data_IF_825280540547
#
_entry.id   IF_825280540547
#
_cell.length_a   1.000
_cell.length_b   1.000
_cell.length_c   1.000
_cell.angle_alpha   90.00
_cell.angle_beta   90.00
_cell.angle_gamma   90.00
#
_symmetry.space_group_name_H-M   'P 1'
#
loop_
_entity.id
_entity.type
_entity.pdbx_description
1 polymer ?
#
# COMPACT_ATOMS: atom_id res chain seq x y z
N UNK A 1 -15.62 12.44 -28.50
CA UNK A 1 -15.81 10.84 -28.48
C UNK A 1 -17.25 9.98 -29.06
N UNK A 2 -17.59 9.71 -30.15
CA UNK A 2 -18.80 9.61 -30.64
C UNK A 2 -18.70 8.25 -31.35
N UNK A 3 -19.00 6.98 -30.40
CA UNK A 3 -18.93 5.64 -31.18
C UNK A 3 -17.99 4.27 -30.66
N UNK A 4 -18.04 4.83 -29.27
CA UNK A 4 -17.42 3.24 -28.46
C UNK A 4 -18.40 3.06 -27.28
N UNK A 5 -18.33 1.57 -27.26
CA UNK A 5 -19.07 1.33 -26.52
C UNK A 5 -18.13 1.26 -24.82
N UNK A 6 -19.35 1.67 -23.81
CA UNK A 6 -18.92 2.38 -22.07
C UNK A 6 -17.98 0.77 -21.75
N UNK A 7 -18.06 -0.07 -22.42
CA UNK A 7 -16.90 -1.37 -21.42
C UNK A 7 -16.12 -1.11 -21.87
N UNK A 8 -15.82 -0.72 -23.44
CA UNK A 8 -14.21 -0.45 -24.36
C UNK A 8 -13.85 0.45 -23.93
N UNK A 9 -14.95 1.87 -23.65
CA UNK A 9 -14.04 3.31 -23.02
C UNK A 9 -13.87 3.65 -22.15
N UNK A 10 -14.36 2.68 -20.88
CA UNK A 10 -13.71 2.13 -19.60
C UNK A 10 -12.67 1.36 -19.76
N UNK A 11 -12.29 0.22 -20.73
CA UNK A 11 -10.94 -0.08 -20.67
C UNK A 11 -9.72 0.54 -21.17
N UNK A 12 -10.15 1.47 -22.65
CA UNK A 12 -9.35 2.35 -22.65
C UNK A 12 -8.70 3.48 -21.75
N UNK A 13 -9.81 3.71 -20.74
CA UNK A 13 -9.56 4.55 -19.88
C UNK A 13 -8.65 4.32 -18.60
N UNK A 14 -8.64 2.50 -18.47
CA UNK A 14 -8.08 2.27 -17.50
C UNK A 14 -6.64 1.60 -18.31
N UNK A 15 -6.25 1.71 -19.30
CA UNK A 15 -5.35 1.18 -20.24
C UNK A 15 -4.66 2.82 -20.24
N UNK A 16 -5.16 3.86 -20.34
CA UNK A 16 -4.57 5.06 -20.74
C UNK A 16 -4.19 5.75 -19.25
N UNK A 17 -4.73 4.80 -18.13
CA UNK A 17 -3.57 5.55 -16.60
C UNK A 17 -4.96 6.21 -16.15
N UNK A 18 -6.00 6.29 -16.39
CA UNK A 18 -7.27 7.37 -15.80
C UNK A 18 -6.55 8.56 -17.00
N UNK A 19 -8.19 9.67 -15.77
CA UNK A 19 -7.80 11.44 -16.42
C UNK A 19 -6.75 12.08 -15.60
N UNK A 20 -5.69 12.64 -16.02
CA UNK A 20 -4.88 13.45 -15.10
C UNK A 20 -5.78 14.43 -14.81
N UNK A 21 -5.75 14.90 -13.80
CA UNK A 21 -6.47 15.95 -13.05
C UNK A 21 -6.70 17.02 -13.67
N UNK A 22 -7.85 16.93 -14.65
CA UNK A 22 -8.30 18.85 -15.13
C UNK A 22 -8.70 19.38 -14.01
N UNK A 23 -8.16 20.41 -13.92
CA UNK A 23 -8.47 21.99 -13.25
C UNK A 23 -9.95 22.28 -13.96
N UNK A 24 -11.04 22.26 -13.83
CA UNK A 24 -11.70 22.88 -14.34
C UNK A 24 -12.25 24.63 -14.17
N UNK A 25 -11.19 24.72 -13.07
CA UNK A 25 -10.87 26.32 -12.69
C UNK A 25 -10.78 27.29 -13.61
N UNK A 26 -11.33 28.10 -14.37
CA UNK A 26 -11.03 29.19 -15.21
C UNK A 26 -9.90 29.45 -14.94
N UNK A 27 -8.70 30.12 -15.33
CA UNK A 27 -7.76 30.82 -15.12
C UNK A 27 -7.91 32.30 -15.16
N UNK A 28 -8.05 32.56 -13.18
CA UNK A 28 -7.97 34.06 -12.94
C UNK A 28 -6.78 35.17 -12.75
N UNK A 29 -6.76 36.25 -12.48
CA UNK A 29 -5.79 37.22 -12.64
C UNK A 29 -5.12 37.22 -13.57
N UNK A 30 -3.70 37.01 -14.06
CA UNK A 30 -2.69 37.20 -14.69
C UNK A 30 -3.28 36.56 -15.79
N UNK A 31 -3.84 35.51 -16.33
CA UNK A 31 -4.36 35.02 -17.53
C UNK A 31 -5.47 35.05 -18.11
N UNK A 32 -5.77 35.57 -19.23
CA UNK A 32 -7.46 35.48 -20.32
C UNK A 32 -7.91 34.34 -19.89
N UNK A 33 -9.02 34.46 -19.24
CA UNK A 33 -10.32 33.04 -19.51
C UNK A 33 -10.56 33.09 -20.68
N UNK A 34 -11.44 32.59 -21.33
CA UNK A 34 -11.83 31.81 -22.52
C UNK A 34 -13.00 32.70 -22.95
N UNK A 35 -13.91 33.34 -22.21
CA UNK A 35 -14.90 34.42 -22.09
C UNK A 35 -14.06 35.64 -22.94
N UNK A 36 -13.02 36.30 -21.87
CA UNK A 36 -11.83 37.37 -22.68
C UNK A 36 -11.43 36.76 -23.74
N UNK A 37 -10.72 36.12 -24.59
CA UNK A 37 -10.48 35.56 -25.58
C UNK A 37 -11.59 36.00 -26.53
N UNK A 38 -12.68 35.13 -26.39
CA UNK A 38 -14.24 35.21 -27.53
C UNK A 38 -14.09 36.77 -27.51
N UNK A 39 -14.17 37.67 -26.35
CA UNK A 39 -14.45 39.38 -26.80
C UNK A 39 -13.06 39.84 -27.50
N UNK A 40 -12.23 39.27 -27.45
CA UNK A 40 -11.15 39.94 -27.89
C UNK A 40 -10.92 39.29 -29.44
N UNK A 41 -11.81 38.08 -30.00
CA UNK A 41 -12.15 38.01 -31.33
C UNK A 41 -13.65 38.81 -31.77
N UNK A 42 -14.17 38.97 -31.23
CA UNK A 42 -15.63 39.69 -31.72
C UNK A 42 -14.82 41.30 -31.69
N UNK A 43 -13.94 42.05 -31.20
CA UNK A 43 -13.59 43.19 -30.96
C UNK A 43 -12.69 43.68 -32.27
N UNK A 44 -11.63 42.28 -32.70
CA UNK A 44 -10.59 42.47 -33.02
C UNK A 44 -11.27 42.40 -34.83
N UNK A 45 -12.57 41.54 -34.71
CA UNK A 45 -13.67 41.08 -35.96
C UNK A 45 -14.08 42.50 -36.36
N UNK A 46 -14.38 43.26 -35.52
CA UNK A 46 -15.10 44.68 -35.77
C UNK A 46 -13.80 45.62 -36.30
N UNK A 47 -12.30 45.58 -36.13
CA UNK A 47 -11.58 46.40 -36.45
C UNK A 47 -11.11 47.22 -35.14
N UNK A 48 -11.57 46.89 -34.19
CA UNK A 48 -11.45 47.90 -32.91
C UNK A 48 -9.44 47.45 -32.61
N UNK A 49 -8.88 49.01 -32.18
CA UNK A 49 -7.25 48.42 -32.23
C UNK A 49 -6.97 47.82 -30.74
N UNK A 50 -6.00 47.59 -30.05
CA UNK A 50 -5.21 46.71 -29.34
C UNK A 50 -5.76 47.74 -27.88
N UNK A 51 -5.65 48.92 -28.06
CA UNK A 51 -6.01 49.74 -26.55
C UNK A 51 -7.37 49.78 -26.18
N UNK A 52 -8.35 50.02 -27.42
CA UNK A 52 -9.56 49.77 -27.43
C UNK A 52 -10.41 48.13 -26.77
N UNK A 53 -9.42 47.64 -27.14
CA UNK A 53 -10.01 46.22 -26.43
C UNK A 53 -9.52 46.11 -25.00
N UNK A 54 -8.55 46.15 -25.02
CA UNK A 54 -7.32 46.29 -23.32
C UNK A 54 -8.79 47.30 -22.50
N UNK A 55 -8.80 48.14 -23.18
CA UNK A 55 -10.07 49.53 -21.82
C UNK A 55 -11.33 48.51 -22.29
N UNK A 56 -12.12 47.79 -23.19
CA UNK A 56 -13.17 47.27 -23.12
C UNK A 56 -13.45 45.65 -22.10
N UNK A 57 -11.82 45.56 -21.60
CA UNK A 57 -11.52 44.27 -21.08
C UNK A 57 -10.97 44.06 -19.72
N UNK A 58 -10.62 45.58 -19.07
CA UNK A 58 -10.14 46.04 -18.22
C UNK A 58 -8.67 45.42 -17.95
N UNK A 59 -8.50 45.09 -18.97
CA UNK A 59 -6.87 44.53 -19.57
C UNK A 59 -5.73 45.73 -19.36
N UNK A 60 -4.10 45.47 -19.47
CA UNK A 60 -3.33 45.66 -19.69
C UNK A 60 -3.52 45.69 -21.40
N UNK A 61 -2.72 46.89 -22.06
CA UNK A 61 -2.36 46.44 -23.69
C UNK A 61 -1.29 45.87 -24.32
N UNK A 62 -0.32 46.06 -23.28
CA UNK A 62 0.65 44.92 -23.52
C UNK A 62 0.18 43.06 -23.43
N UNK A 63 -0.55 42.67 -22.47
CA UNK A 63 -1.34 41.73 -22.62
C UNK A 63 -2.53 41.21 -23.82
N UNK A 64 -3.01 42.22 -24.03
CA UNK A 64 -4.09 41.90 -25.68
C UNK A 64 -2.75 41.90 -26.87
N UNK A 65 -1.96 42.83 -26.75
CA UNK A 65 -0.93 42.68 -28.13
C UNK A 65 -0.16 41.44 -28.19
N UNK A 66 0.16 40.99 -26.77
CA UNK A 66 0.98 39.66 -26.57
C UNK A 66 0.32 38.75 -26.98
N UNK A 67 -1.08 38.71 -26.55
CA UNK A 67 -2.48 37.69 -26.97
C UNK A 67 -2.49 37.55 -28.25
N UNK A 68 -2.73 38.58 -29.15
CA UNK A 68 -2.64 38.88 -30.71
C UNK A 68 -1.99 37.81 -31.30
N UNK A 69 -0.65 38.78 -30.91
CA UNK A 69 0.63 38.47 -31.72
C UNK A 69 1.45 36.35 -31.84
N UNK A 70 1.61 35.99 -30.19
CA UNK A 70 1.08 35.26 -30.37
C UNK A 70 0.52 34.05 -31.13
N UNK A 71 -1.13 33.92 -30.43
CA UNK A 71 -2.20 33.13 -30.81
C UNK A 71 -2.56 33.02 -32.28
N UNK A 72 -2.74 34.19 -32.95
CA UNK A 72 -3.16 34.60 -34.18
C UNK A 72 -3.04 33.04 -35.11
N UNK A 73 -3.59 32.58 -35.39
CA UNK A 73 -3.68 31.39 -36.62
C UNK A 73 -2.99 31.36 -37.91
N UNK A 74 -1.86 30.96 -38.42
CA UNK A 74 -1.48 30.80 -39.63
C UNK A 74 -2.72 29.60 -40.51
N UNK A 75 -3.48 29.63 -41.15
CA UNK A 75 -3.87 28.54 -42.06
C UNK A 75 -4.58 29.68 -42.89
N UNK A 76 -3.47 29.42 -44.27
CA UNK A 76 -4.10 29.93 -45.29
C UNK A 76 -3.44 31.42 -45.40
N UNK A 77 -1.97 32.01 -45.17
CA UNK A 77 -1.60 32.93 -45.47
C UNK A 77 -2.06 34.37 -44.85
N UNK A 78 -3.29 34.22 -44.01
CA UNK A 78 -3.60 35.31 -43.31
C UNK A 78 -3.33 34.89 -41.92
N UNK A 79 -3.29 35.93 -41.18
CA UNK A 79 -3.42 35.95 -39.76
C UNK A 79 -4.76 36.58 -38.98
N UNK A 80 -5.37 35.51 -38.99
CA UNK A 80 -6.67 35.37 -38.72
C UNK A 80 -6.72 34.72 -36.96
N UNK A 81 -7.05 35.77 -35.82
CA UNK A 81 -7.24 35.40 -34.44
C UNK A 81 -8.56 35.15 -34.06
N UNK A 82 -8.38 33.36 -34.07
CA UNK A 82 -9.93 32.60 -33.15
C UNK A 82 -9.65 31.88 -32.15
N UNK A 83 -10.47 32.56 -31.13
CA UNK A 83 -10.01 32.07 -29.88
C UNK A 83 -10.37 30.54 -29.23
N UNK A 84 -11.12 29.78 -29.64
CA UNK A 84 -10.76 28.51 -29.47
C UNK A 84 -8.98 27.99 -29.38
N UNK A 85 -8.95 28.26 -30.66
CA UNK A 85 -7.43 28.41 -31.12
C UNK A 85 -6.15 28.74 -29.96
N UNK A 86 -6.57 30.00 -29.94
CA UNK A 86 -6.13 31.15 -28.71
C UNK A 86 -6.02 30.17 -27.27
N UNK A 87 -6.66 30.00 -27.05
CA UNK A 87 -7.52 29.44 -25.95
C UNK A 87 -6.22 27.35 -25.83
N UNK A 88 -6.43 26.66 -27.00
CA UNK A 88 -5.65 25.38 -27.27
C UNK A 88 -4.03 26.02 -26.82
N UNK A 89 -3.80 26.85 -27.89
CA UNK A 89 -2.47 27.10 -27.50
C UNK A 89 -1.66 27.77 -25.80
N UNK A 90 -2.73 28.42 -25.45
CA UNK A 90 -2.41 29.00 -24.17
C UNK A 90 -2.43 27.25 -23.25
N UNK A 91 -3.28 26.77 -23.46
CA UNK A 91 -3.22 25.72 -22.81
C UNK A 91 -2.23 24.71 -23.02
N UNK A 92 -1.44 24.19 -24.16
CA UNK A 92 -0.51 23.90 -24.72
C UNK A 92 0.67 24.32 -23.90
N UNK A 93 1.06 25.92 -23.95
CA UNK A 93 2.00 26.39 -23.65
C UNK A 93 1.57 26.32 -21.69
N UNK A 94 0.99 26.48 -21.29
CA UNK A 94 0.68 26.02 -20.18
C UNK A 94 1.47 25.03 -19.17
N UNK A 95 1.36 23.57 -19.80
CA UNK A 95 1.79 22.25 -19.62
C UNK A 95 3.12 22.27 -19.02
N UNK A 96 4.05 23.29 -19.63
CA UNK A 96 5.45 23.37 -19.60
C UNK A 96 6.25 22.01 -19.18
N UNK A 97 6.23 21.48 -20.07
CA UNK A 97 6.61 20.02 -19.74
C UNK A 97 8.09 19.88 -19.36
N UNK A 98 8.40 19.13 -18.35
CA UNK A 98 9.36 18.89 -17.65
C UNK A 98 9.45 17.96 -17.67
N UNK A 99 11.27 17.32 -18.00
CA UNK A 99 11.06 15.93 -18.34
C UNK A 99 11.27 15.48 -16.99
N UNK A 100 10.52 14.28 -16.82
CA UNK A 100 10.22 13.91 -15.43
C UNK A 100 11.48 13.35 -14.46
N UNK A 101 11.66 13.49 -13.24
CA UNK A 101 12.57 13.24 -12.43
C UNK A 101 13.12 11.77 -12.12
N UNK A 102 12.90 10.75 -12.55
CA UNK A 102 13.24 9.70 -12.81
C UNK A 102 13.81 9.31 -13.96
N UNK A 103 13.54 9.87 -14.65
CA UNK A 103 14.05 9.85 -16.81
C UNK A 103 15.71 10.40 -16.33
N UNK A 104 15.26 11.80 -15.81
CA UNK A 104 17.08 12.44 -15.66
C UNK A 104 17.74 11.77 -14.24
N UNK A 105 17.19 10.75 -12.86
CA UNK A 105 18.32 10.50 -12.23
C UNK A 105 17.40 8.64 -12.17
N UNK A 106 18.50 8.29 -13.20
CA UNK A 106 18.91 6.74 -13.01
C UNK A 106 18.99 6.21 -11.43
N UNK A 107 19.27 6.64 -10.67
CA UNK A 107 19.69 6.16 -9.22
C UNK A 107 18.14 6.27 -8.50
N UNK A 108 17.55 7.35 -8.65
CA UNK A 108 16.15 7.35 -8.38
C UNK A 108 15.20 6.55 -8.83
N UNK A 109 15.17 6.03 -9.98
CA UNK A 109 14.44 5.42 -10.30
C UNK A 109 14.39 4.04 -10.38
N UNK A 110 15.85 3.83 -9.76
CA UNK A 110 16.33 2.22 -9.92
C UNK A 110 16.16 1.98 -8.12
N UNK A 111 15.75 3.00 -7.55
CA UNK A 111 15.71 2.88 -6.08
C UNK A 111 14.47 2.42 -6.07
N UNK A 112 13.61 3.37 -7.00
CA UNK A 112 12.01 3.64 -6.94
C UNK A 112 11.47 2.36 -7.49
N UNK A 113 12.28 1.61 -8.62
CA UNK A 113 11.70 0.25 -9.31
C UNK A 113 11.76 -1.10 -8.53
N UNK A 114 13.25 -0.87 -7.55
CA UNK A 114 13.58 -1.96 -6.42
C UNK A 114 12.64 -2.22 -5.23
N UNK A 115 12.05 -0.74 -4.71
CA UNK A 115 11.34 -0.93 -3.48
C UNK A 115 10.00 -1.02 -4.03
N UNK A 116 9.33 -1.09 -5.00
CA UNK A 116 8.15 -1.55 -5.60
C UNK A 116 8.34 -3.32 -6.22
N UNK A 117 8.84 -3.56 -7.20
CA UNK A 117 8.98 -4.58 -7.68
C UNK A 117 10.29 -5.57 -7.65
N UNK A 118 11.43 -5.20 -6.62
CA UNK A 118 12.44 -5.66 -5.87
C UNK A 118 11.82 -7.48 -5.46
N UNK A 119 12.89 -8.10 -5.69
CA UNK A 119 12.65 -9.55 -5.38
C UNK A 119 12.71 -9.89 -3.72
N UNK A 120 11.73 -11.00 -3.08
CA UNK A 120 11.30 -11.03 -1.91
C UNK A 120 12.78 -12.08 -1.72
N UNK A 121 13.62 -11.69 -0.27
CA UNK A 121 14.77 -12.50 -0.13
C UNK A 121 14.46 -12.97 1.25
N UNK A 122 15.28 -14.06 1.46
CA UNK A 122 15.21 -14.40 2.81
C UNK A 122 16.30 -13.34 3.25
N UNK A 123 16.74 -13.44 4.93
CA UNK A 123 17.48 -12.53 6.12
C UNK A 123 19.03 -12.88 5.63
N UNK A 124 19.23 -14.14 4.48
CA UNK A 124 20.72 -14.19 4.10
C UNK A 124 20.88 -13.57 2.59
N UNK A 125 19.29 -13.12 2.00
CA UNK A 125 19.91 -12.29 1.09
C UNK A 125 19.10 -13.75 -0.46
N UNK A 126 19.30 -14.81 0.00
CA UNK A 126 19.09 -15.75 -0.76
C UNK A 126 17.41 -15.29 -1.60
N UNK A 127 17.53 -15.25 -3.00
CA UNK A 127 15.95 -14.80 -3.63
C UNK A 127 15.26 -15.92 -3.68
N UNK A 128 13.78 -15.23 -3.32
CA UNK A 128 12.68 -16.54 -3.27
C UNK A 128 11.59 -15.91 -4.63
N UNK A 129 11.81 -17.20 -5.48
CA UNK A 129 10.57 -16.63 -6.57
C UNK A 129 9.33 -17.27 -6.02
N UNK A 130 8.39 -16.58 -6.14
CA UNK A 130 7.13 -16.84 -5.74
C UNK A 130 6.09 -17.38 -6.57
N UNK A 131 4.97 -17.67 -6.71
CA UNK A 131 4.14 -18.15 -7.71
C UNK A 131 4.30 -17.75 -9.29
N UNK A 132 4.30 -18.53 -9.81
CA UNK A 132 4.28 -18.17 -11.55
C UNK A 132 2.90 -17.70 -11.65
N UNK A 133 2.91 -16.41 -12.19
CA UNK A 133 1.90 -15.71 -12.31
C UNK A 133 1.88 -15.35 -13.88
N UNK A 134 0.75 -15.32 -14.57
CA UNK A 134 0.47 -14.97 -15.78
C UNK A 134 1.27 -13.83 -16.46
N UNK A 135 1.73 -13.46 -17.63
CA UNK A 135 2.04 -12.23 -18.16
C UNK A 135 0.56 -11.49 -17.75
N UNK A 136 1.00 -9.93 -17.38
CA UNK A 136 0.29 -8.37 -17.40
C UNK A 136 -0.47 -8.60 -18.50
N UNK A 137 -1.90 -8.80 -18.63
CA UNK A 137 -2.48 -8.37 -20.01
C UNK A 137 -3.47 -7.06 -19.96
N UNK A 138 -2.65 -6.14 -18.78
CA UNK A 138 -3.40 -4.76 -18.74
C UNK A 138 -4.80 -4.72 -17.48
N UNK A 139 -5.09 -5.77 -17.39
CA UNK A 139 -5.68 -6.03 -15.80
C UNK A 139 -5.59 -5.67 -14.48
N UNK A 140 -6.59 -5.26 -13.92
CA UNK A 140 -6.13 -5.61 -12.54
C UNK A 140 -5.73 -6.81 -11.90
N UNK A 141 -4.88 -6.74 -10.96
CA UNK A 141 -4.28 -7.92 -9.80
C UNK A 141 -5.58 -8.57 -9.45
N UNK A 142 -5.52 -10.00 -9.67
CA UNK A 142 -6.49 -10.93 -9.35
C UNK A 142 -6.78 -11.02 -8.38
N UNK A 143 -8.41 -10.78 -7.49
CA UNK A 143 -8.42 -10.90 -6.31
C UNK A 143 -8.51 -12.16 -5.81
N UNK A 144 -8.78 -13.28 -6.47
CA UNK A 144 -8.60 -14.96 -6.22
C UNK A 144 -7.71 -15.68 -6.48
N UNK A 145 -6.69 -15.03 -6.84
CA UNK A 145 -5.73 -15.76 -7.92
C UNK A 145 -4.25 -15.56 -7.03
N UNK A 146 -2.98 -16.24 -8.27
CA UNK A 146 -1.41 -15.88 -7.31
C UNK A 146 -1.31 -14.14 -8.21
N UNK A 147 -0.70 -13.62 -7.25
CA UNK A 147 0.18 -12.82 -7.27
C UNK A 147 1.41 -12.57 -6.98
N UNK A 148 2.37 -11.86 -8.37
CA UNK A 148 3.99 -11.96 -8.14
C UNK A 148 3.94 -11.46 -6.85
N UNK A 149 5.66 -12.27 -6.62
CA UNK A 149 5.70 -11.67 -4.81
C UNK A 149 6.92 -10.58 -5.56
N UNK A 150 7.09 -9.68 -4.44
CA UNK A 150 7.88 -8.16 -4.55
C UNK A 150 7.98 -7.60 -3.10
N UNK A 151 9.23 -6.40 -3.03
CA UNK A 151 8.72 -5.76 -1.86
C UNK A 151 7.71 -5.01 -1.60
N UNK A 152 6.80 -4.58 -2.84
CA UNK A 152 5.68 -4.26 -3.03
C UNK A 152 5.68 -3.00 -2.13
N UNK A 153 6.02 -1.91 -1.37
CA UNK A 153 6.27 -1.02 -1.12
C UNK A 153 5.55 0.24 -1.91
N UNK A 154 4.52 1.06 -1.14
CA UNK A 154 3.85 2.06 -1.29
C UNK A 154 4.55 3.45 -2.31
N UNK A 155 4.14 4.11 -2.94
CA UNK A 155 4.84 5.08 -3.07
C UNK A 155 4.77 5.94 -2.21
N UNK A 156 3.92 6.77 -1.46
CA UNK A 156 4.70 6.72 0.19
C UNK A 156 5.36 6.27 0.75
N UNK A 157 5.54 5.09 1.03
CA UNK A 157 6.38 4.65 1.93
C UNK A 157 7.89 4.69 0.94
N UNK A 158 8.30 4.74 0.01
CA UNK A 158 9.20 5.12 -0.74
C UNK A 158 9.50 6.38 -0.33
N UNK A 159 8.93 7.53 -0.79
CA UNK A 159 8.67 8.64 -0.85
C UNK A 159 9.09 9.27 0.25
N UNK A 160 8.70 8.90 1.45
CA UNK A 160 9.19 8.94 2.95
C UNK A 160 10.18 8.61 3.03
N UNK A 161 11.25 7.25 2.88
CA UNK A 161 11.73 6.24 3.03
C UNK A 161 12.68 7.14 2.45
N UNK A 162 13.11 7.59 1.54
CA UNK A 162 14.08 8.35 0.36
C UNK A 162 14.76 9.47 1.47
N UNK A 163 13.93 9.91 2.20
CA UNK A 163 14.29 11.31 3.03
C UNK A 163 15.04 10.90 4.19
N UNK A 164 15.13 9.81 4.45
CA UNK A 164 15.67 8.93 6.01
C UNK A 164 17.26 8.60 5.60
N UNK A 165 16.95 7.81 4.49
CA UNK A 165 18.06 6.71 3.35
C UNK A 165 19.28 7.58 3.50
N UNK A 166 18.69 8.86 2.58
CA UNK A 166 19.74 9.79 1.62
C UNK A 166 18.93 11.59 2.13
N UNK A 167 19.05 11.77 3.33
CA UNK A 167 18.91 12.36 4.46
C UNK A 167 19.65 13.96 3.69
N UNK A 168 21.12 13.47 3.45
CA UNK A 168 21.92 14.82 2.65
C UNK A 168 21.57 15.03 1.04
N UNK A 169 20.92 14.33 0.41
CA UNK A 169 20.99 14.15 -0.90
C UNK A 169 19.76 14.47 -1.82
N UNK A 170 19.46 15.98 -1.91
CA UNK A 170 18.22 16.48 -2.65
C UNK A 170 18.09 16.22 -4.32
N UNK A 171 18.93 15.12 -4.55
CA UNK A 171 18.46 14.70 -5.82
C UNK A 171 17.80 13.39 -5.83
N UNK A 172 17.81 12.54 -4.01
CA UNK A 172 16.83 11.56 -3.84
C UNK A 172 15.36 12.02 -3.50
N UNK A 173 15.03 12.97 -3.36
CA UNK A 173 13.72 13.72 -3.39
C UNK A 173 12.72 13.42 -4.40
N UNK A 174 11.66 13.05 -3.88
CA UNK A 174 10.43 12.69 -5.09
C UNK A 174 9.64 12.45 -4.07
N UNK A 175 8.08 12.90 -5.00
CA UNK A 175 6.82 12.85 -4.01
C UNK A 175 6.49 11.64 -4.65
N UNK A 176 5.86 11.13 -3.55
CA UNK A 176 4.68 10.32 -3.88
C UNK A 176 4.18 10.45 -5.03
N UNK A 177 2.49 11.19 -5.50
CA UNK A 177 2.30 11.31 -6.17
C UNK A 177 2.94 11.50 -7.31
N UNK A 178 4.53 11.99 -7.82
CA UNK A 178 5.44 12.04 -9.26
C UNK A 178 5.30 10.24 -9.36
N UNK A 179 5.75 9.47 -8.47
CA UNK A 179 5.79 8.01 -8.75
C UNK A 179 4.21 7.01 -8.60
N UNK A 180 3.31 7.91 -8.18
CA UNK A 180 1.88 7.45 -9.31
C UNK A 180 1.86 8.05 -10.40
N UNK A 181 2.13 8.88 -10.79
CA UNK A 181 2.11 9.65 -12.33
C UNK A 181 2.77 9.24 -12.80
N UNK A 182 4.13 8.64 -12.67
CA UNK A 182 4.65 7.94 -13.54
C UNK A 182 4.55 6.39 -13.59
N UNK A 183 3.55 5.83 -12.91
CA UNK A 183 3.10 4.31 -12.99
C UNK A 183 1.88 4.44 -13.70
N UNK A 184 1.39 5.77 -13.70
CA UNK A 184 -0.20 5.65 -14.50
C UNK A 184 -0.21 6.36 -15.65
N UNK A 185 0.22 7.38 -16.32
CA UNK A 185 0.77 7.99 -17.15
C UNK A 185 1.94 7.19 -18.28
N UNK A 186 1.81 6.45 -18.67
CA UNK A 186 2.96 6.27 -19.77
C UNK A 186 3.84 6.97 -20.87
N UNK A 187 3.32 8.10 -21.11
CA UNK A 187 3.73 9.26 -21.84
C UNK A 187 4.65 9.93 -20.74
N UNK A 188 5.26 9.75 -19.14
CA UNK A 188 6.36 10.20 -18.50
C UNK A 188 7.35 9.55 -18.86
N UNK A 189 7.63 8.02 -19.01
CA UNK A 189 8.73 7.23 -19.72
C UNK A 189 9.41 7.00 -18.67
N UNK A 190 8.96 6.96 -17.36
CA UNK A 190 9.86 6.46 -16.52
C UNK A 190 9.93 5.34 -15.77
N UNK A 191 8.79 4.65 -15.64
CA UNK A 191 8.69 3.57 -15.18
C UNK A 191 7.56 2.49 -16.08
N UNK A 192 7.78 1.61 -15.98
CA UNK A 192 7.23 0.12 -16.92
C UNK A 192 5.78 0.45 -16.26
N UNK A 193 4.13 0.26 -16.82
CA UNK A 193 3.30 0.03 -16.19
C UNK A 193 2.64 -0.88 -15.42
N UNK A 194 3.22 -2.00 -15.43
CA UNK A 194 3.30 -3.26 -14.79
C UNK A 194 3.49 -3.51 -13.84
N UNK A 195 4.41 -2.21 -13.46
CA UNK A 195 4.75 -2.00 -11.94
C UNK A 195 3.29 -1.67 -10.76
N UNK A 196 2.21 -1.50 -11.81
CA UNK A 196 1.33 -1.02 -10.72
C UNK A 196 0.40 -2.73 -10.54
N UNK A 197 0.85 -3.38 -10.66
CA UNK A 197 0.82 -4.91 -9.99
C UNK A 197 1.18 -4.87 -9.10
N UNK A 198 2.24 -4.24 -8.36
CA UNK A 198 2.94 -4.30 -7.12
C UNK A 198 2.22 -3.70 -5.89
N UNK A 199 1.42 -2.87 -6.11
CA UNK A 199 0.45 -1.30 -5.79
C UNK A 199 0.06 -2.24 -4.70
N UNK A 200 -0.71 -2.15 -3.27
CA UNK A 200 -1.14 -2.46 -2.33
C UNK A 200 -2.79 -2.71 -2.88
N UNK A 201 -3.14 -1.74 -3.62
CA UNK A 201 -4.83 -1.57 -4.24
C UNK A 201 -4.71 -0.95 -5.87
N UNK A 202 -5.31 -1.83 -6.66
CA UNK A 202 -5.38 -1.64 -8.11
C UNK A 202 -6.30 -0.76 -8.25
N UNK A 203 -7.12 -0.19 -7.63
CA UNK A 203 -7.57 1.29 -7.80
C UNK A 203 -6.80 1.98 -8.91
N UNK A 204 -7.51 2.26 -9.87
CA UNK A 204 -6.98 4.02 -10.63
C UNK A 204 -7.02 4.68 -10.09
N UNK A 205 -8.36 4.62 -9.20
CA UNK A 205 -9.17 6.27 -8.72
C UNK A 205 -9.36 6.04 -7.15
N UNK A 206 -8.97 7.19 -6.68
CA UNK A 206 -8.84 7.48 -5.17
C UNK A 206 -10.14 7.11 -5.15
N UNK A 207 -11.13 6.04 -4.06
CA UNK A 207 -12.16 6.22 -3.84
C UNK A 207 -12.82 7.02 -2.66
N UNK A 208 -13.78 7.36 -2.60
CA UNK A 208 -14.39 8.84 -1.26
C UNK A 208 -14.45 7.95 -0.58
N UNK A 209 -13.62 8.37 1.30
CA UNK A 209 -13.65 7.29 2.18
C UNK A 209 -15.15 7.33 2.53
N UNK A 210 -15.98 5.95 2.78
CA UNK A 210 -16.89 5.74 2.92
C UNK A 210 -17.17 5.89 4.49
N UNK A 211 -18.30 6.92 4.83
CA UNK A 211 -18.26 6.97 6.17
C UNK A 211 -18.88 5.87 7.41
N UNK A 212 -18.03 5.74 8.14
CA UNK A 212 -18.19 4.65 8.92
C UNK A 212 -19.65 3.99 9.46
N UNK A 213 -20.20 3.20 9.39
CA UNK A 213 -21.26 2.81 9.87
C UNK A 213 -21.14 1.93 11.01
N UNK A 214 -21.27 2.51 12.40
CA UNK A 214 -21.65 1.80 13.71
C UNK A 214 -22.87 1.16 13.62
N UNK A 215 -22.13 -0.55 13.70
CA UNK A 215 -23.56 -1.19 14.28
C UNK A 215 -23.27 -1.54 15.80
N UNK A 216 -24.49 -1.29 16.57
CA UNK A 216 -24.52 -1.64 18.18
C UNK A 216 -24.33 -3.08 18.23
N UNK A 217 -23.72 -3.23 19.40
CA UNK A 217 -23.00 -4.71 19.95
C UNK A 217 -24.39 -5.39 21.21
N UNK A 218 -23.82 -6.72 21.03
CA UNK A 218 -24.81 -7.63 21.89
C UNK A 218 -23.76 -8.44 23.00
N UNK A 219 -24.05 -8.74 24.06
CA UNK A 219 -23.83 -8.89 25.36
C UNK A 219 -23.07 -10.22 25.96
N UNK A 220 -23.03 -10.67 26.92
CA UNK A 220 -21.33 -11.38 27.86
C UNK A 220 -21.64 -12.72 27.34
N UNK A 221 -20.96 -13.77 28.34
CA UNK A 221 -20.38 -14.44 29.17
C UNK A 221 -18.62 -14.29 29.53
N UNK A 222 -18.68 -14.29 30.66
CA UNK A 222 -17.52 -14.33 31.05
C UNK A 222 -16.55 -15.22 31.40
N UNK A 223 -14.98 -15.52 30.40
CA UNK A 223 -13.69 -15.73 30.92
C UNK A 223 -12.70 -15.26 30.35
N UNK A 224 -11.67 -15.04 30.94
CA UNK A 224 -10.30 -14.86 30.53
C UNK A 224 -10.44 -13.22 29.68
N UNK A 225 -10.70 -11.83 29.77
CA UNK A 225 -11.32 -11.31 28.50
C UNK A 225 -10.02 -10.30 28.91
N UNK A 226 -10.09 -9.68 26.95
CA UNK A 226 -8.91 -8.68 27.00
C UNK A 226 -8.83 -8.22 28.00
N UNK A 227 -10.08 -7.47 28.68
CA UNK A 227 -9.98 -6.25 29.81
C UNK A 227 -9.03 -6.90 30.87
N UNK A 228 -8.66 -7.88 31.45
CA UNK A 228 -7.45 -8.43 32.37
C UNK A 228 -6.12 -8.34 31.78
N UNK A 229 -5.83 -7.41 30.66
CA UNK A 229 -4.49 -7.73 30.32
C UNK A 229 -3.80 -6.23 31.11
N UNK A 230 -2.63 -6.09 31.15
CA UNK A 230 -1.94 -5.75 31.71
C UNK A 230 -1.73 -4.06 31.23
N UNK A 231 -2.13 -3.04 31.91
CA UNK A 231 -2.36 -1.78 31.30
C UNK A 231 -0.94 -1.19 30.11
N UNK A 232 -0.02 -1.85 30.50
CA UNK A 232 1.29 -1.61 29.64
C UNK A 232 1.33 -1.46 28.36
N UNK A 233 0.04 -3.24 27.85
CA UNK A 233 -0.30 -3.69 26.76
C UNK A 233 -0.93 -2.60 26.04
N UNK A 234 -1.59 -1.73 26.72
CA UNK A 234 -2.55 -1.00 25.77
C UNK A 234 -2.16 0.21 24.92
N UNK A 235 -1.21 0.67 25.29
CA UNK A 235 -0.59 2.02 24.94
C UNK A 235 0.75 1.32 23.38
N UNK A 236 0.85 0.11 23.55
CA UNK A 236 1.96 -0.34 22.53
C UNK A 236 3.26 0.35 22.95
N UNK A 237 4.00 0.94 23.88
CA UNK A 237 5.04 1.40 23.93
C UNK A 237 5.85 0.10 24.96
N UNK A 238 5.52 -1.07 25.47
CA UNK A 238 6.17 -1.86 26.13
C UNK A 238 6.10 -3.46 24.96
N UNK A 239 8.01 -3.45 24.73
CA UNK A 239 7.72 -4.78 23.89
C UNK A 239 7.46 -6.03 24.46
N UNK A 240 6.99 -6.77 23.62
CA UNK A 240 6.60 -8.42 23.91
C UNK A 240 5.30 -8.90 24.02
N UNK A 241 4.25 -7.66 23.66
CA UNK A 241 2.99 -8.02 23.66
C UNK A 241 2.60 -8.13 22.02
N UNK A 242 1.80 -9.46 22.00
CA UNK A 242 1.57 -10.07 20.13
C UNK A 242 0.16 -10.08 20.17
N UNK A 243 -0.32 -9.87 18.85
CA UNK A 243 -1.65 -10.15 18.55
C UNK A 243 -1.56 -11.19 17.69
N UNK A 244 -2.52 -12.34 17.64
CA UNK A 244 -2.76 -13.50 17.03
C UNK A 244 -3.95 -13.41 16.00
N UNK A 245 -3.67 -14.36 14.64
CA UNK A 245 -4.60 -14.33 13.66
C UNK A 245 -4.36 -15.76 12.87
N UNK A 246 -5.26 -15.86 11.99
CA UNK A 246 -5.54 -16.84 11.16
C UNK A 246 -5.86 -16.42 9.67
N UNK A 247 -4.83 -16.47 8.86
CA UNK A 247 -5.12 -16.12 7.47
C UNK A 247 -5.72 -17.73 6.60
N UNK A 248 -6.75 -17.95 6.58
CA UNK A 248 -7.38 -19.04 6.08
C UNK A 248 -6.94 -18.90 4.62
N UNK A 249 -6.67 -20.09 3.89
CA UNK A 249 -6.97 -20.75 2.52
C UNK A 249 -7.69 -21.41 1.93
N UNK A 250 -7.78 -21.67 0.97
CA UNK A 250 -8.71 -23.02 0.00
C UNK A 250 -8.40 -24.19 0.94
N UNK A 251 -8.99 -25.14 0.74
CA UNK A 251 -9.16 -26.62 1.73
C UNK A 251 -8.82 -26.04 2.90
N UNK A 252 -9.23 -25.91 3.32
CA UNK A 252 -8.72 -25.48 4.78
C UNK A 252 -7.22 -25.16 5.31
N UNK A 253 -6.43 -24.79 4.47
CA UNK A 253 -5.58 -24.45 4.66
C UNK A 253 -5.15 -23.28 5.27
N UNK A 254 -4.20 -23.30 6.14
CA UNK A 254 -3.98 -21.76 7.36
C UNK A 254 -2.15 -21.59 7.26
N UNK A 255 -2.47 -20.19 8.13
CA UNK A 255 -0.88 -19.47 8.34
C UNK A 255 -1.61 -19.01 9.76
N UNK A 256 -0.61 -19.08 10.32
CA UNK A 256 -1.06 -18.77 11.63
C UNK A 256 -0.18 -16.77 11.54
N UNK A 257 -0.34 -16.05 12.11
CA UNK A 257 0.43 -14.79 12.02
C UNK A 257 0.30 -14.22 13.31
N UNK A 258 1.72 -13.57 13.63
CA UNK A 258 1.82 -12.79 15.08
C UNK A 258 2.61 -11.78 14.93
N UNK A 259 2.14 -11.10 15.14
CA UNK A 259 2.56 -9.34 15.31
C UNK A 259 2.16 -8.55 16.35
N UNK A 260 3.54 -8.01 16.75
CA UNK A 260 4.57 -7.65 18.24
C UNK A 260 4.01 -5.98 17.77
N UNK A 261 3.26 -5.50 19.26
CA UNK A 261 2.34 -4.26 19.52
C UNK A 261 2.77 -3.32 19.14
N UNK A 262 4.50 -3.23 19.84
CA UNK A 262 5.23 -2.17 19.39
C UNK A 262 6.24 -1.68 18.15
N UNK A 263 7.03 -2.52 17.77
CA UNK A 263 7.77 -2.49 16.58
C UNK A 263 6.92 -3.01 15.17
N UNK A 264 5.91 -3.76 15.27
CA UNK A 264 4.76 -4.03 14.01
C UNK A 264 5.90 -6.00 13.91
N UNK A 265 6.60 -6.30 14.09
CA UNK A 265 7.69 -7.27 13.73
C UNK A 265 6.37 -8.31 13.55
N UNK A 266 6.50 -8.98 12.11
CA UNK A 266 5.58 -10.23 11.74
C UNK A 266 5.93 -11.03 11.61
N UNK A 267 5.82 -12.45 12.41
CA UNK A 267 5.92 -13.76 12.44
C UNK A 267 5.06 -14.76 11.60
N UNK A 268 5.42 -15.65 10.67
CA UNK A 268 4.34 -16.04 10.33
C UNK A 268 4.38 -17.88 10.79
N UNK A 269 4.02 -17.86 11.11
CA UNK A 269 3.51 -19.94 11.53
C UNK A 269 3.18 -20.45 10.55
N UNK A 270 4.09 -21.43 9.81
CA UNK A 270 4.10 -22.48 8.81
C UNK A 270 2.99 -23.85 10.03
N UNK A 271 1.64 -23.83 9.04
CA UNK A 271 0.91 -25.11 9.67
C UNK A 271 0.68 -25.97 8.36
N UNK A 272 1.85 -26.70 8.56
CA UNK A 272 1.45 -27.91 7.31
C UNK A 272 0.04 -29.00 7.57
N UNK A 273 -0.50 -29.24 6.70
CA UNK A 273 -1.50 -30.51 6.77
C UNK A 273 -0.36 -31.53 7.45
N UNK A 274 -1.40 -32.49 8.31
CA UNK A 274 -0.91 -33.59 9.10
C UNK A 274 -1.43 -34.73 8.04
N UNK A 275 -1.06 -36.08 8.22
CA UNK A 275 -0.78 -37.14 7.46
C UNK A 275 -2.28 -37.72 7.80
N UNK A 276 -2.60 -38.30 6.65
CA UNK A 276 -4.19 -38.94 6.30
C UNK A 276 -4.83 -37.61 5.75
N UNK A 277 -4.52 -36.23 5.90
CA UNK A 277 -5.44 -35.37 5.10
C UNK A 277 -6.01 -35.69 3.71
N UNK A 278 -7.47 -35.33 3.70
CA UNK A 278 -7.96 -35.62 2.52
C UNK A 278 -8.23 -37.14 2.37
N UNK A 279 -7.75 -38.00 3.24
CA UNK A 279 -8.19 -39.62 2.55
C UNK A 279 -9.19 -40.65 3.37
N UNK A 280 -9.27 -39.85 4.32
CA UNK A 280 -10.77 -39.86 4.99
C UNK A 280 -11.50 -38.43 4.86
N UNK A 281 -13.04 -38.32 4.90
CA UNK A 281 -14.03 -37.37 5.20
C UNK A 281 -14.04 -36.84 6.64
N UNK A 282 -14.10 -35.79 6.45
CA UNK A 282 -13.50 -35.14 7.88
C UNK A 282 -15.33 -35.73 9.10
N UNK A 283 -14.92 -35.95 10.00
CA UNK A 283 -15.67 -36.54 11.41
C UNK A 283 -16.29 -35.30 12.19
N UNK A 284 -17.37 -35.24 11.96
CA UNK A 284 -17.41 -34.03 13.55
C UNK A 284 -16.62 -34.19 14.34
N UNK A 285 -16.37 -32.88 15.40
CA UNK A 285 -15.11 -33.22 16.34
C UNK A 285 -14.34 -34.13 16.47
N UNK A 286 -13.94 -34.84 14.78
CA UNK A 286 -12.47 -35.47 14.78
C UNK A 286 -11.54 -34.71 14.73
N UNK A 287 -10.17 -35.02 14.60
CA UNK A 287 -8.82 -34.76 14.73
C UNK A 287 -9.14 -33.64 13.13
N UNK A 288 -8.55 -32.67 13.79
CA UNK A 288 -8.24 -31.54 12.89
C UNK A 288 -6.69 -31.82 11.87
N UNK A 289 -6.69 -32.52 10.85
CA UNK A 289 -5.75 -32.53 10.33
C UNK A 289 -5.38 -31.58 8.83
N UNK A 290 -5.97 -30.46 8.88
CA UNK A 290 -5.53 -29.27 7.99
C UNK A 290 -4.59 -28.48 8.70
N UNK A 291 -4.00 -28.91 9.57
CA UNK A 291 -2.39 -28.11 10.47
C UNK A 291 -2.89 -27.12 11.30
N UNK A 292 -4.44 -26.83 11.26
CA UNK A 292 -5.04 -25.60 12.34
C UNK A 292 -5.61 -26.00 13.38
N UNK A 293 -5.56 -27.40 13.51
CA UNK A 293 -6.20 -27.92 14.78
C UNK A 293 -5.45 -27.64 16.22
N UNK A 294 -6.11 -27.07 17.34
CA UNK A 294 -5.74 -27.29 18.41
C UNK A 294 -4.31 -27.11 18.86
N UNK A 295 -3.99 -28.60 18.85
CA UNK A 295 -2.88 -29.30 19.03
C UNK A 295 -1.38 -28.38 18.15
N UNK A 296 -1.44 -29.10 16.90
CA UNK A 296 -1.34 -28.56 16.16
C UNK A 296 -0.51 -26.87 15.68
N UNK A 297 -1.92 -26.44 16.09
CA UNK A 297 -1.37 -24.89 16.33
C UNK A 297 -0.73 -24.67 17.37
N UNK A 298 -1.24 -25.18 18.64
CA UNK A 298 -0.07 -24.54 19.65
C UNK A 298 1.33 -25.09 19.45
N UNK A 299 1.50 -26.58 19.22
CA UNK A 299 2.97 -27.04 18.86
C UNK A 299 4.02 -26.29 17.80
N UNK A 300 3.49 -25.34 16.95
CA UNK A 300 3.74 -24.72 15.47
C UNK A 300 3.94 -23.14 16.47
N UNK A 301 2.98 -22.87 17.10
CA UNK A 301 3.34 -21.44 17.87
C UNK A 301 3.90 -21.44 18.94
N UNK A 302 4.07 -22.28 19.57
CA UNK A 302 5.09 -22.68 21.14
C UNK A 302 6.54 -22.87 20.45
N UNK A 303 6.38 -23.57 19.52
CA UNK A 303 8.15 -23.57 18.60
C UNK A 303 8.42 -22.05 17.68
N UNK A 304 7.47 -21.39 17.48
CA UNK A 304 7.83 -19.62 16.84
C UNK A 304 8.01 -19.17 18.46
N UNK A 305 7.39 -18.77 19.09
CA UNK A 305 7.59 -17.87 20.43
C UNK A 305 8.76 -18.24 21.27
N UNK A 306 9.06 -19.61 21.43
CA UNK A 306 10.32 -19.52 22.33
C UNK A 306 11.54 -19.75 21.41
N UNK A 307 11.79 -19.07 20.18
CA UNK A 307 12.59 -18.98 19.21
C UNK A 307 13.15 -17.15 19.45
N UNK A 308 11.82 -16.37 20.17
CA UNK A 308 12.37 -14.82 20.73
C UNK A 308 12.82 -15.17 22.29
N UNK A 309 13.59 -14.27 22.68
CA UNK A 309 14.31 -14.00 23.84
C UNK A 309 12.28 -13.92 25.03
N UNK A 310 13.10 -14.00 26.31
CA UNK A 310 11.98 -14.42 26.88
C UNK A 310 11.21 -13.25 27.38
N UNK A 311 12.17 -11.85 27.93
CA UNK A 311 11.63 -10.60 27.74
C UNK A 311 10.31 -10.22 26.87
N UNK A 312 10.85 -10.45 25.55
CA UNK A 312 10.01 -10.40 24.20
C UNK A 312 8.58 -11.40 24.05
N UNK A 313 7.98 -12.52 25.36
CA UNK A 313 7.34 -12.96 25.22
C UNK A 313 6.10 -13.00 26.26
N UNK A 314 5.48 -11.90 26.62
CA UNK A 314 4.98 -11.21 27.68
C UNK A 314 3.46 -11.87 27.37
N UNK A 315 2.75 -11.41 25.83
CA UNK A 315 1.36 -11.46 26.32
C UNK A 315 1.02 -12.00 24.94
N UNK A 316 0.57 -12.47 24.45
CA UNK A 316 -0.50 -13.04 22.99
C UNK A 316 -1.92 -12.99 23.10
N UNK A 317 -2.44 -11.71 22.21
CA UNK A 317 -4.22 -11.86 22.21
C UNK A 317 -4.27 -12.57 20.77
N UNK A 318 -5.15 -13.48 21.04
CA UNK A 318 -5.92 -14.04 19.71
C UNK A 318 -7.64 -14.21 19.60
N UNK A 319 -8.14 -14.44 18.77
CA UNK A 319 -9.46 -14.69 18.72
C UNK A 319 -10.47 -15.46 19.27
N UNK A 320 -11.76 -15.80 19.78
CA UNK A 320 -11.75 -16.43 20.39
C UNK A 320 -12.33 -18.21 19.47
N UNK A 321 -10.97 -18.30 18.66
CA UNK A 321 -11.38 -19.77 18.24
C UNK A 321 -10.72 -20.78 18.87
N UNK A 322 -11.38 -22.04 18.07
CA UNK A 322 -11.41 -23.45 18.76
C UNK A 322 -9.63 -23.87 18.42
N UNK A 323 -9.32 -22.89 18.01
CA UNK A 323 -7.25 -23.37 17.29
C UNK A 323 -6.30 -23.07 18.43
N UNK A 324 -6.93 -22.09 19.27
CA UNK A 324 -6.42 -22.13 20.56
C UNK A 324 -7.07 -22.45 22.17
N UNK A 325 -7.61 -23.23 21.88
CA UNK A 325 -8.21 -23.96 22.79
C UNK A 325 -7.63 -24.67 24.00
N UNK A 326 -6.35 -25.41 23.78
CA UNK A 326 -5.25 -25.71 25.10
C UNK A 326 -4.37 -24.51 25.14
N UNK A 327 -4.68 -23.17 25.10
CA UNK A 327 -3.88 -22.42 25.55
C UNK A 327 -3.26 -21.85 26.76
N UNK A 328 -4.05 -22.82 27.71
CA UNK A 328 -3.38 -23.07 29.39
C UNK A 328 -2.16 -23.57 29.07
N UNK A 329 -2.11 -25.17 28.26
CA UNK A 329 -0.93 -25.58 28.26
C UNK A 329 0.00 -24.78 27.06
N UNK A 330 0.23 -23.80 26.69
CA UNK A 330 0.75 -23.18 25.72
C UNK A 330 1.68 -22.57 26.77
N UNK A 331 0.60 -21.49 27.67
CA UNK A 331 1.15 -20.62 28.57
C UNK A 331 2.31 -21.38 29.48
N UNK A 332 2.14 -22.18 30.12
CA UNK A 332 2.87 -22.94 31.17
C UNK A 332 4.06 -23.70 30.25
N UNK A 333 4.37 -23.99 29.16
CA UNK A 333 5.43 -24.48 28.09
C UNK A 333 6.11 -23.23 27.83
N UNK A 334 5.49 -22.15 27.53
CA UNK A 334 6.26 -21.00 27.13
C UNK A 334 6.70 -19.57 27.88
N UNK A 335 5.62 -19.79 28.74
CA UNK A 335 5.09 -18.40 30.02
C UNK A 335 4.96 -17.49 29.36
N UNK A 336 4.06 -17.57 28.09
CA UNK A 336 3.27 -16.08 27.54
C UNK A 336 2.40 -16.56 28.33
N UNK A 337 1.30 -15.43 28.48
CA UNK A 337 -0.16 -15.38 28.92
C UNK A 337 -0.58 -15.35 27.60
N UNK A 338 -1.75 -15.86 27.50
CA UNK A 338 -2.98 -15.72 26.29
C UNK A 338 -4.14 -15.13 27.15
N UNK A 339 -4.34 -13.79 25.97
CA UNK A 339 -5.63 -13.01 26.18
C UNK A 339 -6.63 -13.07 25.26
N UNK A 340 -8.03 -13.47 25.01
CA UNK A 340 -9.14 -13.80 24.23
C UNK A 340 -9.97 -11.84 24.11
N UNK A 341 -9.79 -11.83 22.74
CA UNK A 341 -10.68 -10.67 22.17
C UNK A 341 -11.91 -10.83 22.44
N UNK A 342 -12.78 -10.37 22.79
CA UNK A 342 -14.19 -10.31 23.16
C UNK A 342 -15.02 -10.63 21.89
N UNK A 343 -15.83 -11.24 21.16
CA UNK A 343 -16.98 -11.65 20.20
C UNK A 343 -17.35 -10.49 19.42
N UNK A 344 -17.12 -10.71 18.28
CA UNK A 344 -17.35 -9.46 17.59
C UNK A 344 -17.40 -7.96 17.54
N UNK A 345 -15.84 -8.40 17.93
CA UNK A 345 -14.70 -6.99 18.54
C UNK A 345 -13.40 -7.06 17.97
N UNK A 346 -13.52 -7.32 16.42
CA UNK A 346 -12.34 -7.00 15.43
C UNK A 346 -11.34 -6.11 15.67
N UNK A 347 -12.14 -4.93 16.31
CA UNK A 347 -11.17 -3.44 17.00
C UNK A 347 -10.21 -3.37 17.76
N UNK A 348 -10.06 -4.92 18.66
CA UNK A 348 -9.38 -4.67 19.83
C UNK A 348 -8.41 -5.57 19.20
N UNK A 349 -8.07 -6.29 18.00
CA UNK A 349 -6.77 -6.74 17.36
C UNK A 349 -6.53 -5.80 15.84
N UNK A 350 -6.63 -4.34 15.86
CA UNK A 350 -6.37 -3.79 15.13
C UNK A 350 -4.90 -3.87 14.02
N UNK A 351 -3.89 -4.44 14.76
CA UNK A 351 -2.43 -4.42 14.14
C UNK A 351 -2.29 -6.25 13.10
N UNK A 352 -3.13 -6.90 13.81
CA UNK A 352 -3.48 -8.45 12.78
C UNK A 352 -4.46 -7.74 11.76
N UNK A 353 -5.33 -7.00 11.35
CA UNK A 353 -6.07 -6.77 10.70
C UNK A 353 -5.90 -6.00 9.61
N UNK A 354 -5.02 -4.97 9.94
CA UNK A 354 -3.95 -3.82 8.81
C UNK A 354 -2.66 -5.08 8.33
N UNK A 355 -1.75 -5.79 9.18
CA UNK A 355 -1.21 -6.53 8.48
C UNK A 355 -1.55 -7.82 8.10
N UNK A 356 -2.80 -8.32 8.05
CA UNK A 356 -3.34 -9.68 7.16
C UNK A 356 -3.70 -8.72 5.63
N UNK A 357 -4.10 -7.95 5.99
CA UNK A 357 -4.23 -7.32 4.31
C UNK A 357 -3.16 -7.07 3.65
N UNK A 358 -2.46 -6.86 4.10
CA UNK A 358 -0.82 -6.78 3.56
C UNK A 358 -0.38 -8.13 3.18
N UNK A 359 -0.46 -9.06 4.21
CA UNK A 359 -0.39 -10.18 3.49
C UNK A 359 -0.84 -10.75 3.04
N UNK A 360 -2.38 -10.24 2.55
CA UNK A 360 -2.66 -10.86 0.89
C UNK A 360 -2.44 -10.41 -0.20
N UNK A 361 -1.40 -9.77 -0.20
CA UNK A 361 -0.58 -9.63 -1.39
C UNK A 361 0.22 -10.28 -1.96
N UNK A 362 0.73 -11.68 -0.64
CA UNK A 362 1.55 -12.22 -1.18
C UNK A 362 0.61 -14.18 -1.14
N UNK A 363 -0.55 -14.15 -0.18
CA UNK A 363 -1.30 -15.25 0.30
C UNK A 363 -2.56 -14.41 -0.19
N UNK A 364 -2.98 -14.33 -1.80
CA UNK A 364 -4.83 -14.06 -2.03
C UNK A 364 -5.31 -14.80 -1.27
N UNK A 365 -6.77 -14.42 -1.21
CA UNK A 365 -7.75 -15.12 -0.80
C UNK A 365 -8.57 -16.26 -1.65
N UNK A 366 -8.51 -17.22 -1.41
CA UNK A 366 -8.95 -18.20 -2.51
C UNK A 366 -7.90 -19.33 -3.53
N UNK A 367 -6.56 -19.30 -2.33
CA UNK A 367 -4.99 -20.33 -3.23
C UNK A 367 -5.29 -21.05 -1.97
N UNK A 368 -4.60 -22.10 -2.05
CA UNK A 368 -4.22 -23.14 -1.41
C UNK A 368 -2.98 -22.21 -0.85
N UNK A 369 -2.81 -22.34 0.83
CA UNK A 369 -1.51 -22.14 1.51
C UNK A 369 -0.59 -23.35 2.07
N UNK A 370 -1.50 -24.28 1.86
CA UNK A 370 -0.32 -25.32 2.47
C UNK A 370 1.22 -25.94 1.27
N UNK A 371 0.48 -25.11 0.23
CA UNK A 371 1.91 -25.00 -0.72
C UNK A 371 3.13 -24.37 -0.71
N UNK A 372 3.15 -23.62 0.84
CA UNK A 372 3.98 -22.74 1.20
C UNK A 372 4.95 -23.31 2.22
N UNK A 373 6.38 -23.20 1.82
CA UNK A 373 7.53 -24.16 3.31
C UNK A 373 7.55 -22.59 3.90
N UNK A 374 8.20 -23.42 5.28
CA UNK A 374 8.59 -22.71 6.12
C UNK A 374 9.47 -21.21 5.78
N UNK A 375 10.13 -21.61 5.06
CA UNK A 375 11.25 -20.81 4.60
C UNK A 375 10.31 -20.03 3.45
N UNK A 376 9.62 -20.21 2.92
CA UNK A 376 9.07 -19.18 2.10
C UNK A 376 8.30 -18.09 2.66
N UNK A 377 7.45 -18.60 3.97
CA UNK A 377 6.69 -17.69 5.11
C UNK A 377 7.93 -16.42 5.66
N UNK A 378 8.67 -17.33 6.29
CA UNK A 378 9.97 -16.61 6.58
C UNK A 378 10.73 -15.25 5.67
N UNK A 379 10.85 -15.76 4.42
CA UNK A 379 10.96 -14.69 3.47
C UNK A 379 10.26 -13.56 2.77
N UNK A 380 8.50 -14.29 2.87
CA UNK A 380 7.69 -13.07 2.96
C UNK A 380 7.36 -12.07 4.18
N UNK A 381 7.79 -12.55 5.21
CA UNK A 381 8.13 -12.03 6.98
C UNK A 381 9.13 -10.91 6.76
N UNK A 382 10.34 -11.67 6.40
CA UNK A 382 11.80 -10.72 6.58
C UNK A 382 11.31 -9.28 5.45
N UNK A 383 10.77 -9.99 4.48
CA UNK A 383 10.08 -8.92 3.37
C UNK A 383 8.87 -7.54 3.97
N UNK A 384 7.66 -8.26 4.69
CA UNK A 384 7.29 -7.21 5.42
C UNK A 384 7.73 -6.46 6.81
N UNK A 385 8.64 -7.32 6.91
CA UNK A 385 9.40 -7.14 8.30
C UNK A 385 10.02 -5.55 7.68
N UNK A 386 10.91 -5.41 6.67
CA UNK A 386 11.89 -4.10 5.79
C UNK A 386 10.92 -3.34 4.89
N UNK A 387 9.60 -3.44 5.41
CA UNK A 387 8.91 -2.43 4.77
C UNK A 387 8.77 -1.22 5.65
N UNK A 388 8.83 -0.07 5.25
CA UNK A 388 8.23 1.27 6.77
C UNK A 388 7.26 1.54 7.08
N UNK A 389 6.81 1.89 7.77
CA UNK A 389 6.09 1.83 8.94
C UNK A 389 5.47 3.63 9.15
N UNK A 390 4.17 4.16 8.84
CA UNK A 390 4.03 5.12 8.95
C UNK A 390 4.04 5.46 10.79
N UNK A 391 3.40 4.68 11.36
CA UNK A 391 3.06 4.39 12.66
C UNK A 391 4.45 4.64 13.26
N UNK A 392 5.20 3.76 12.68
CA UNK A 392 7.03 4.01 13.45
C UNK A 392 7.88 4.98 12.66
N UNK A 393 7.40 6.30 12.22
CA UNK A 393 7.83 7.73 11.70
C UNK A 393 8.61 6.91 10.37
N UNK A 394 8.09 5.87 10.04
CA UNK A 394 8.91 5.33 8.93
C UNK A 394 10.12 4.65 8.95
N UNK A 395 10.29 4.34 9.95
CA UNK A 395 11.05 3.07 10.13
C UNK A 395 10.54 1.92 9.60
N UNK A 396 11.46 0.74 9.45
CA UNK A 396 10.73 -0.79 9.30
C UNK A 396 10.54 -1.51 10.96
N UNK A 397 9.63 -2.28 10.64
CA UNK A 397 9.57 -3.28 11.69
C UNK A 397 10.57 -3.83 12.26
N UNK A 398 11.87 -4.08 11.68
CA UNK A 398 12.92 -5.00 11.70
C UNK A 398 13.67 -4.19 12.41
N UNK A 399 13.75 -2.92 12.19
CA UNK A 399 15.32 -1.92 12.57
C UNK A 399 14.57 -1.75 14.11
N UNK A 400 13.42 -1.25 14.43
CA UNK A 400 12.75 -0.99 15.59
C UNK A 400 12.55 -2.53 16.67
N UNK A 401 12.67 -3.56 15.97
CA UNK A 401 12.78 -5.13 16.83
C UNK A 401 14.20 -5.21 16.71
N UNK A 402 15.20 -4.89 15.94
CA UNK A 402 15.96 -5.32 16.29
C UNK A 402 16.85 -4.50 17.45
N UNK A 403 16.87 -3.13 17.47
CA UNK A 403 16.55 -1.95 18.56
C UNK A 403 16.42 -2.84 19.88
N UNK A 404 15.28 -3.09 19.43
CA UNK A 404 14.41 -3.96 21.13
C UNK A 404 15.12 -5.19 21.45
N UNK A 405 15.44 -5.99 20.57
CA UNK A 405 17.23 -7.00 20.81
C UNK A 405 18.12 -6.43 21.60
N UNK A 406 19.01 -5.46 20.97
CA UNK A 406 20.02 -4.60 21.22
C UNK A 406 19.55 -4.42 23.07
N UNK A 407 18.92 -3.42 23.32
CA UNK A 407 19.03 -2.98 23.82
C UNK A 407 18.50 -4.06 25.02
N UNK A 408 18.13 -5.36 25.22
CA UNK A 408 17.70 -5.89 26.21
C UNK A 408 19.28 -6.92 26.34
N UNK A 409 20.21 -7.25 25.12
CA UNK A 409 21.68 -7.69 25.26
C UNK A 409 22.40 -6.72 26.52
N UNK A 410 22.42 -5.82 26.11
CA UNK A 410 22.60 -4.37 26.76
C UNK A 410 22.44 -4.29 28.71
N UNK A 411 21.04 -4.38 28.39
CA UNK A 411 20.48 -5.13 30.21
C UNK A 411 21.08 -6.10 30.93
N UNK A 412 20.98 -6.76 30.30
CA UNK A 412 21.93 -8.29 30.55
C UNK A 412 23.16 -8.59 31.40
N UNK A 413 24.02 -7.86 30.31
CA UNK A 413 25.84 -7.67 30.51
C UNK A 413 25.41 -6.67 31.53
N UNK A 414 24.72 -5.44 32.16
CA UNK A 414 25.06 -4.66 33.51
C UNK A 414 24.91 -5.44 34.55
N UNK A 415 24.92 -6.47 34.74
CA UNK A 415 24.82 -7.09 36.46
C UNK A 415 25.80 -7.71 37.21
N UNK A 416 27.15 -7.36 36.83
CA UNK A 416 28.30 -7.76 37.54
C UNK A 416 28.90 -6.63 38.02
N UNK A 417 28.55 -6.26 39.37
CA UNK A 417 29.31 -4.91 39.90
C UNK A 417 29.13 -4.75 41.22
#
# INVERSE_FOLDING_TARGET
MVGVSIPVASRWFRHAGGMPPISLVEPSGRYLSFAEREEIAILKAQGKGVRTIARALGRDPGTISRELRRNAATRGGKLEYRAMVAQWKAHEAAKRPKEAKMVTNPRLRDYVQDRLAGKVTHPDGRTVNGPDTPVWKGLNKPHRADRRWSKAWSPEQISRRLRIEFGDDESMRISHEAIYQSLFIEGRGALKRDLVTCLRTGRALRSPRERSRNKPHGHVTADVVISERPAEAADRAVPGHWEGDLIIGTGRSAIGTLVERHSRATILVHLPRLEGWGQTPPVKNGPSLGGYGAVAMNTALAASITALPQQLRKTITWDRGKELSAHATFALETGTKVYFADPHSPWQRPSNENTNGLLRQYFPKGTDLSRWTAEDLEAVAHTLNNRPRKTLGWRTPAEVFEEQLRSLEEAGVATTG
#
